data_IF_636274159077
#
_entry.id   IF_636274159077
#
_cell.length_a   1.000
_cell.length_b   1.000
_cell.length_c   1.000
_cell.angle_alpha   90.00
_cell.angle_beta   90.00
_cell.angle_gamma   90.00
#
_symmetry.space_group_name_H-M   'P 1'
#
loop_
_entity.id
_entity.type
_entity.pdbx_description
1 polymer ?
#
# COMPACT_ATOMS: atom_id res chain seq x y z
N UNK A 1 6.17 -37.41 20.19
CA UNK A 1 6.88 -36.11 21.15
C UNK A 1 7.69 -34.97 20.09
N UNK A 2 7.26 -34.03 20.43
CA UNK A 2 7.66 -32.77 20.10
C UNK A 2 9.50 -32.63 20.47
N UNK A 3 10.59 -33.11 19.91
CA UNK A 3 11.81 -32.78 20.04
C UNK A 3 12.71 -31.35 20.13
N UNK A 4 12.88 -31.09 21.32
CA UNK A 4 13.41 -29.63 20.12
C UNK A 4 14.18 -29.29 19.25
N UNK A 5 13.83 -27.75 18.70
CA UNK A 5 14.34 -27.45 17.52
C UNK A 5 15.78 -27.43 17.61
N UNK A 6 15.92 -27.78 16.55
CA UNK A 6 17.66 -27.10 16.49
C UNK A 6 18.15 -25.96 16.81
N UNK A 7 19.48 -25.58 16.95
CA UNK A 7 19.46 -24.05 16.89
C UNK A 7 19.54 -22.86 15.22
N UNK A 8 19.81 -24.58 14.37
CA UNK A 8 20.10 -23.83 13.02
C UNK A 8 18.39 -23.55 12.44
N UNK A 9 17.56 -24.24 13.21
CA UNK A 9 15.98 -23.95 12.72
C UNK A 9 15.86 -22.90 13.04
N UNK A 10 16.05 -22.90 14.90
CA UNK A 10 15.36 -21.59 15.29
C UNK A 10 16.52 -20.14 14.69
N UNK A 11 17.60 -20.30 14.35
CA UNK A 11 18.17 -19.20 13.72
C UNK A 11 17.08 -19.01 11.98
N UNK A 12 17.27 -20.00 11.32
CA UNK A 12 15.94 -20.05 10.24
C UNK A 12 15.04 -19.52 10.31
N UNK A 13 14.12 -19.54 11.33
CA UNK A 13 13.01 -19.12 11.70
C UNK A 13 12.91 -17.40 12.23
N UNK A 14 13.90 -17.09 13.10
CA UNK A 14 14.07 -15.79 12.91
C UNK A 14 14.70 -15.11 11.88
N UNK A 15 15.77 -15.44 11.37
CA UNK A 15 15.63 -14.82 9.82
C UNK A 15 14.42 -14.25 8.79
N UNK A 16 13.26 -15.46 9.22
CA UNK A 16 11.98 -15.11 8.25
C UNK A 16 11.26 -14.23 8.90
N UNK A 17 11.27 -14.10 10.05
CA UNK A 17 10.87 -13.07 10.89
C UNK A 17 11.24 -12.02 10.37
N UNK A 18 12.28 -11.67 11.08
CA UNK A 18 12.94 -10.61 10.29
C UNK A 18 12.46 -10.39 8.87
N UNK A 19 12.76 -10.67 7.99
CA UNK A 19 13.10 -10.69 6.66
C UNK A 19 11.29 -10.21 6.74
N UNK A 20 10.13 -10.71 7.13
CA UNK A 20 9.15 -10.69 6.89
C UNK A 20 8.62 -9.26 7.37
N UNK A 21 9.02 -8.81 8.67
CA UNK A 21 9.00 -7.35 8.71
C UNK A 21 9.66 -6.26 8.33
N UNK A 22 10.87 -6.58 7.57
CA UNK A 22 11.45 -5.79 7.15
C UNK A 22 10.84 -5.08 5.25
N UNK A 23 10.19 -6.41 5.06
CA UNK A 23 8.96 -6.10 3.94
C UNK A 23 8.28 -5.42 4.47
N UNK A 24 7.52 -5.71 5.34
CA UNK A 24 6.01 -4.62 5.89
C UNK A 24 6.72 -3.08 6.27
N UNK A 25 8.28 -3.12 6.47
CA UNK A 25 8.38 -1.86 6.61
C UNK A 25 9.18 -1.13 5.46
N UNK A 26 9.24 -1.66 4.63
CA UNK A 26 9.20 -1.29 3.32
C UNK A 26 7.83 -0.96 2.46
N UNK A 27 7.18 -1.91 2.62
CA UNK A 27 5.67 -1.32 1.86
C UNK A 27 5.17 -0.32 2.26
N UNK A 28 4.94 -0.36 3.85
CA UNK A 28 4.37 0.91 4.25
C UNK A 28 4.88 1.57 4.22
N UNK A 29 6.65 1.90 4.02
CA UNK A 29 6.98 3.45 3.90
C UNK A 29 6.65 3.75 2.19
N UNK A 30 6.69 2.67 1.45
CA UNK A 30 6.40 3.15 -0.03
C UNK A 30 4.91 3.75 -0.14
N UNK A 31 3.91 2.73 0.59
CA UNK A 31 2.90 3.65 0.52
C UNK A 31 2.79 5.05 0.95
N UNK A 32 3.21 5.31 2.14
CA UNK A 32 2.97 7.13 2.68
C UNK A 32 3.73 7.69 1.66
N UNK A 33 5.11 7.01 0.70
CA UNK A 33 5.95 8.07 0.04
C UNK A 33 4.90 8.60 -0.93
N UNK A 34 4.16 7.41 -1.46
CA UNK A 34 3.42 7.63 -3.14
C UNK A 34 2.43 8.69 -2.29
N UNK A 35 1.78 8.26 -0.63
CA UNK A 35 1.03 9.19 -0.24
C UNK A 35 0.91 10.80 -0.27
N UNK A 36 2.07 11.06 0.08
CA UNK A 36 2.63 12.18 -0.06
C UNK A 36 3.03 12.85 -1.15
N UNK A 37 3.49 12.32 -2.09
CA UNK A 37 3.74 12.76 -3.51
C UNK A 37 2.26 13.47 -3.81
N UNK A 38 1.46 12.53 -3.98
CA UNK A 38 0.12 13.34 -4.85
C UNK A 38 -0.44 14.11 -3.90
N UNK A 39 -0.96 13.59 -2.42
CA UNK A 39 -0.65 15.01 -1.79
C UNK A 39 -0.59 16.66 -1.81
N UNK A 40 0.64 17.05 -2.37
CA UNK A 40 1.73 17.43 -2.93
C UNK A 40 1.39 17.97 -4.12
N UNK A 41 1.08 16.77 -5.29
CA UNK A 41 0.26 17.57 -6.56
C UNK A 41 -1.10 17.94 -6.55
N UNK A 42 -1.60 17.12 -5.45
CA UNK A 42 -3.23 17.60 -5.59
C UNK A 42 -2.99 18.99 -5.12
N UNK A 43 -2.49 19.11 -4.11
CA UNK A 43 -2.30 21.11 -3.66
C UNK A 43 -1.96 21.88 -4.43
N UNK A 44 -1.07 21.58 -5.37
CA UNK A 44 -0.70 22.63 -6.40
C UNK A 44 -1.66 22.24 -7.19
N UNK A 45 -1.54 21.73 -7.79
CA UNK A 45 -2.55 21.67 -9.14
C UNK A 45 -4.02 21.42 -8.89
N UNK A 46 -4.56 20.94 -7.94
CA UNK A 46 -6.36 20.46 -7.61
C UNK A 46 -6.82 19.50 -8.55
N UNK A 47 -5.83 18.61 -8.89
CA UNK A 47 -6.43 17.44 -9.69
C UNK A 47 -7.55 16.62 -9.73
N UNK A 48 -7.43 16.37 -7.82
CA UNK A 48 -8.87 15.26 -7.41
C UNK A 48 -9.97 16.49 -7.22
N UNK A 49 -11.29 16.50 -7.82
CA UNK A 49 -12.44 16.82 -7.40
C UNK A 49 -13.22 15.80 -7.12
N UNK A 50 -14.10 16.05 -6.42
CA UNK A 50 -15.26 14.91 -5.67
C UNK A 50 -15.93 14.24 -6.67
N UNK A 51 -16.34 14.54 -7.95
CA UNK A 51 -16.65 14.37 -9.12
C UNK A 51 -15.99 13.21 -10.07
N UNK A 52 -14.55 13.46 -9.60
CA UNK A 52 -13.80 13.06 -10.74
C UNK A 52 -13.96 11.33 -10.88
N UNK A 53 -13.46 11.36 -12.72
CA UNK A 53 -13.47 9.39 -12.90
C UNK A 53 -12.24 9.59 -13.43
N UNK A 54 -10.97 8.63 -12.70
CA UNK A 54 -9.90 8.13 -12.48
C UNK A 54 -9.98 7.08 -12.68
N UNK A 55 -8.64 7.11 -13.57
CA UNK A 55 -8.36 5.15 -13.56
C UNK A 55 -6.72 5.40 -13.12
N UNK A 56 -6.34 4.44 -12.11
CA UNK A 56 -5.26 4.41 -11.93
C UNK A 56 -4.59 3.61 -12.21
N UNK A 57 -3.17 3.37 -13.25
CA UNK A 57 -2.33 2.18 -13.26
C UNK A 57 -1.32 1.85 -12.39
N UNK A 58 -1.05 0.53 -11.95
CA UNK A 58 -0.10 0.42 -11.08
C UNK A 58 -0.67 1.08 -9.72
N UNK A 59 -1.54 0.54 -9.18
CA UNK A 59 -2.09 1.00 -8.35
C UNK A 59 -1.43 0.10 -6.73
N UNK A 60 -0.80 -0.65 -6.76
CA UNK A 60 -0.03 -1.45 -5.67
C UNK A 60 1.02 -0.48 -5.12
N UNK A 61 1.09 -0.80 -3.90
CA UNK A 61 0.37 -1.15 -2.60
C UNK A 61 -0.75 -0.54 -2.41
N UNK A 62 -1.23 0.72 -2.71
CA UNK A 62 -1.97 1.62 -2.48
C UNK A 62 -2.51 2.61 -1.88
N UNK A 63 -0.55 3.35 -2.07
CA UNK A 63 -0.88 4.41 -1.33
C UNK A 63 -1.88 5.71 -2.28
N UNK A 64 -2.01 5.59 -3.39
CA UNK A 64 -2.17 6.69 -4.46
C UNK A 64 -4.30 6.38 -3.91
N UNK A 65 -4.27 5.36 -4.34
CA UNK A 65 -5.90 4.66 -4.34
C UNK A 65 -6.69 5.45 -2.97
N UNK A 66 -5.84 4.95 -2.15
CA UNK A 66 -6.20 5.44 -0.33
C UNK A 66 -6.52 7.14 -0.53
N UNK A 67 -5.76 7.63 -0.81
CA UNK A 67 -5.81 9.34 -1.03
C UNK A 67 -6.73 9.49 -2.02
N UNK A 68 -7.13 8.79 -2.96
CA UNK A 68 -7.86 9.34 -4.26
C UNK A 68 -9.42 8.56 -3.73
N UNK A 69 -9.94 7.57 -2.55
CA UNK A 69 -10.80 7.31 -2.32
C UNK A 69 -11.07 8.39 -1.51
N UNK A 70 -10.37 8.78 -0.98
CA UNK A 70 -10.82 10.16 0.40
C UNK A 70 -11.14 10.86 -0.38
N UNK A 71 -10.99 11.39 -1.51
CA UNK A 71 -11.07 12.75 -2.36
C UNK A 71 -12.39 13.11 -2.61
N UNK A 72 -12.95 11.51 -3.30
CA UNK A 72 -14.66 11.37 -4.22
C UNK A 72 -15.41 11.21 -3.68
N UNK A 73 -16.79 11.78 -4.00
CA UNK A 73 -18.03 12.10 -3.45
C UNK A 73 -18.66 10.69 -4.37
N UNK A 74 -20.02 10.55 -4.01
CA UNK A 74 -20.86 9.34 -4.41
C UNK A 74 -20.75 9.64 -5.98
N UNK A 75 -20.05 10.96 -6.57
CA UNK A 75 -20.52 11.12 -8.34
C UNK A 75 -19.34 10.83 -8.53
N UNK A 76 -17.96 10.87 -8.22
CA UNK A 76 -16.67 10.33 -8.49
C UNK A 76 -16.55 8.50 -9.09
N UNK A 77 -15.67 8.34 -9.20
CA UNK A 77 -15.75 6.89 -9.90
C UNK A 77 -13.72 6.93 -9.55
N UNK A 78 -13.59 5.80 -9.37
CA UNK A 78 -11.99 4.94 -9.40
C UNK A 78 -11.83 3.75 -9.44
N UNK A 79 -11.00 3.13 -10.51
CA UNK A 79 -10.52 2.16 -10.84
C UNK A 79 -8.95 1.98 -10.74
N UNK A 80 -9.00 1.20 -10.13
CA UNK A 80 -7.44 0.95 -9.43
C UNK A 80 -7.11 -0.57 -10.18
N UNK A 81 -5.81 -0.63 -10.91
CA UNK A 81 -5.56 -1.94 -11.52
C UNK A 81 -4.17 -1.55 -11.11
N UNK A 82 -3.71 -3.53 -10.97
CA UNK A 82 -2.34 -3.73 -10.79
C UNK A 82 -2.05 -4.87 -10.95
N UNK A 83 -1.06 -5.89 -11.72
CA UNK A 83 -0.93 -7.59 -11.16
C UNK A 83 -0.55 -7.95 -9.91
N UNK A 84 -0.29 -6.46 -8.95
CA UNK A 84 -0.06 -7.38 -7.48
C UNK A 84 -1.16 -7.27 -6.71
N UNK A 85 -1.51 -7.69 -5.40
CA UNK A 85 -2.82 -6.68 -4.76
C UNK A 85 -2.89 -5.57 -4.55
N UNK A 86 -4.11 -4.95 -4.19
CA UNK A 86 -3.79 -3.80 -3.44
C UNK A 86 -4.46 -3.77 -2.08
N UNK A 87 -3.04 -3.48 -1.35
CA UNK A 87 -3.51 -3.72 0.14
C UNK A 87 -4.10 -2.93 0.73
N UNK A 88 -3.13 -1.73 0.58
CA UNK A 88 -3.46 -0.78 1.87
C UNK A 88 -5.17 0.07 0.96
N UNK A 89 -5.96 0.34 1.73
CA UNK A 89 -7.34 0.94 2.19
C UNK A 89 -8.45 -0.49 1.77
N UNK A 90 -7.84 -1.62 2.10
CA UNK A 90 -8.81 -2.62 1.93
C UNK A 90 -9.30 -2.16 3.60
N UNK A 91 -9.95 -2.58 4.29
CA UNK A 91 -10.51 -2.39 5.26
C UNK A 91 -11.74 -3.86 5.52
#
# INVERSE_FOLDING_TARGET
>A
MTGKRSKSSDRWLRRQQKDHFVRAAHAQGQVSRAHFKLVEIDQKYKLLSGNARILELGAAPGGWTNYIEGKLSKKGALIAVDPLPITAGVH
#
